data_IF_447081016988
#
_entry.id   IF_447081016988
#
_cell.length_a   1.000
_cell.length_b   1.000
_cell.length_c   1.000
_cell.angle_alpha   90.00
_cell.angle_beta   90.00
_cell.angle_gamma   90.00
#
_symmetry.space_group_name_H-M   'P 1'
#
loop_
_entity.id
_entity.type
_entity.pdbx_description
1 polymer ?
#
# COMPACT_ATOMS: atom_id res chain seq x y z
N UNK A 1 2.33 -32.26 -6.68
CA UNK A 1 1.28 -30.92 -5.89
C UNK A 1 2.55 -30.34 -5.72
N UNK A 2 2.49 -28.43 -6.60
CA UNK A 2 3.22 -27.40 -6.43
C UNK A 2 2.75 -26.96 -5.02
N UNK A 3 3.39 -26.93 -3.79
CA UNK A 3 2.40 -26.46 -2.84
C UNK A 3 2.07 -24.85 -2.68
N UNK A 4 0.84 -24.33 -2.63
CA UNK A 4 0.80 -23.07 -2.54
C UNK A 4 1.61 -22.21 -1.70
N UNK A 5 2.13 -21.47 -2.40
CA UNK A 5 3.34 -20.79 -1.59
C UNK A 5 2.19 -19.45 -0.71
N UNK A 6 2.68 -19.87 0.02
CA UNK A 6 1.67 -18.71 1.35
C UNK A 6 2.61 -17.53 1.23
N UNK A 7 1.93 -16.05 0.75
CA UNK A 7 2.79 -14.93 0.42
C UNK A 7 2.21 -14.07 1.55
N UNK A 8 1.96 -13.82 2.76
CA UNK A 8 2.02 -13.67 3.76
C UNK A 8 1.14 -14.33 5.11
N UNK A 9 2.14 -14.75 6.37
CA UNK A 9 1.72 -15.75 7.29
C UNK A 9 1.43 -14.65 9.04
N UNK A 10 0.64 -15.23 9.43
CA UNK A 10 0.25 -14.29 10.88
C UNK A 10 0.10 -15.21 11.54
N UNK A 11 0.69 -15.67 12.49
CA UNK A 11 0.57 -16.44 13.92
C UNK A 11 0.69 -15.87 15.21
N UNK A 12 -0.48 -15.65 15.82
CA UNK A 12 -0.96 -14.89 16.80
C UNK A 12 -0.23 -13.89 17.42
N UNK A 13 -0.42 -13.55 16.02
CA UNK A 13 -0.15 -11.72 15.83
C UNK A 13 -1.15 -10.85 16.96
N UNK A 14 -0.69 -10.27 17.75
CA UNK A 14 -1.19 -9.04 18.63
C UNK A 14 -0.91 -8.05 18.79
N UNK A 15 -1.12 -7.01 19.08
CA UNK A 15 -0.84 -5.57 19.11
C UNK A 15 -1.94 -4.67 20.20
N UNK A 16 -1.12 -3.92 20.82
CA UNK A 16 -1.65 -3.00 21.42
C UNK A 16 -1.51 -0.82 21.66
N UNK A 17 -1.85 -0.60 21.85
CA UNK A 17 -1.50 0.93 21.73
C UNK A 17 -0.69 1.36 23.32
N UNK A 18 0.41 2.04 23.41
CA UNK A 18 1.26 2.70 24.49
C UNK A 18 0.50 3.03 25.67
N UNK A 19 -1.13 3.11 25.26
CA UNK A 19 -1.40 2.95 26.65
C UNK A 19 -2.16 1.61 27.59
N UNK A 20 -1.62 0.51 26.47
CA UNK A 20 -1.86 -0.60 27.09
C UNK A 20 -3.40 -1.15 26.45
N UNK A 21 -3.88 -0.57 25.58
CA UNK A 21 -5.29 -0.97 24.99
C UNK A 21 -5.09 -1.60 23.62
N UNK A 22 -5.27 -3.08 24.11
CA UNK A 22 -5.48 -3.76 22.91
C UNK A 22 -6.51 -4.03 21.70
N UNK A 23 -5.38 -3.27 20.69
CA UNK A 23 -6.18 -2.78 19.54
C UNK A 23 -6.43 -4.88 18.65
N UNK A 24 -5.47 -5.08 18.34
CA UNK A 24 -5.40 -6.57 17.35
C UNK A 24 -4.88 -8.16 18.38
N UNK A 25 -6.39 -8.86 18.81
CA UNK A 25 -6.08 -9.52 20.21
C UNK A 25 -5.55 -11.07 19.88
N UNK A 26 -5.25 -11.08 18.43
CA UNK A 26 -4.31 -12.23 17.95
C UNK A 26 -4.99 -12.76 16.60
N UNK A 27 -4.40 -12.77 15.82
CA UNK A 27 -4.73 -12.95 14.49
C UNK A 27 -3.71 -13.98 14.41
N UNK A 28 -4.23 -14.92 13.57
CA UNK A 28 -3.80 -16.10 12.85
C UNK A 28 -4.58 -16.76 11.60
N UNK A 29 -4.04 -16.74 10.55
CA UNK A 29 -4.05 -16.82 8.62
C UNK A 29 -3.04 -16.77 7.92
N UNK A 30 -3.49 -17.25 7.20
CA UNK A 30 -2.44 -17.42 5.36
C UNK A 30 -3.32 -16.55 4.50
N UNK A 31 -2.44 -15.45 3.46
CA UNK A 31 -2.81 -14.80 2.47
C UNK A 31 -2.25 -15.85 1.73
N UNK A 32 -2.95 -16.03 0.76
CA UNK A 32 -2.36 -17.27 -0.65
C UNK A 32 -2.80 -16.54 -1.85
N UNK A 33 -3.82 -15.73 -1.58
CA UNK A 33 -4.72 -15.28 -2.80
C UNK A 33 -3.72 -14.12 -3.45
N UNK A 34 -4.21 -13.90 -4.73
CA UNK A 34 -3.59 -12.75 -5.50
C UNK A 34 -4.43 -11.06 -4.84
N UNK A 35 -5.38 -11.27 -4.71
CA UNK A 35 -6.05 -10.20 -3.58
C UNK A 35 -6.78 -10.66 -2.74
N UNK A 36 -6.97 -9.94 -1.42
CA UNK A 36 -7.24 -10.30 -0.27
C UNK A 36 -7.65 -8.73 0.13
N UNK A 37 -9.48 -8.83 0.56
CA UNK A 37 -9.77 -7.51 1.13
C UNK A 37 -10.26 -7.67 2.76
N UNK A 38 -9.55 -6.80 3.49
CA UNK A 38 -10.38 -6.87 4.74
C UNK A 38 -10.92 -6.18 5.38
N UNK A 39 -11.69 -6.25 5.35
CA UNK A 39 -13.56 -5.87 5.84
C UNK A 39 -13.64 -5.18 8.01
N UNK A 40 -14.43 -5.09 8.15
CA UNK A 40 -14.69 -4.76 9.34
C UNK A 40 -15.19 -3.13 9.63
N UNK A 41 -15.54 -3.04 11.23
CA UNK A 41 -16.07 -2.10 11.63
C UNK A 41 -15.14 -1.08 11.78
N UNK A 42 -15.42 0.75 12.08
CA UNK A 42 -14.21 1.40 12.02
C UNK A 42 -14.15 1.37 13.72
N UNK A 43 -12.57 1.34 13.73
CA UNK A 43 -11.69 1.07 15.12
C UNK A 43 -11.39 -0.27 15.07
N UNK A 44 -12.11 -1.58 14.30
CA UNK A 44 -12.01 -2.87 14.43
C UNK A 44 -9.98 -3.16 14.27
N UNK A 45 -9.23 -2.16 13.93
CA UNK A 45 -7.38 -2.36 13.78
C UNK A 45 -7.59 -2.60 12.57
N UNK A 46 -8.37 -2.47 11.13
CA UNK A 46 -7.71 -2.46 9.97
C UNK A 46 -6.25 -1.52 9.54
N UNK A 47 -6.40 -0.52 10.00
CA UNK A 47 -5.15 0.56 9.90
C UNK A 47 -4.01 0.07 10.19
N UNK A 48 -4.51 -0.55 11.84
CA UNK A 48 -3.17 -1.02 12.92
C UNK A 48 -2.45 -2.60 11.77
N UNK A 49 -3.28 -3.20 11.87
CA UNK A 49 -2.89 -4.41 10.94
C UNK A 49 -1.83 -4.08 9.83
N UNK A 50 -2.55 -2.81 8.58
CA UNK A 50 -1.87 -2.60 7.67
C UNK A 50 -0.30 -1.62 7.98
N UNK A 51 -0.34 -1.17 9.23
CA UNK A 51 0.82 -0.78 9.91
C UNK A 51 1.81 -1.80 9.79
N UNK A 52 1.17 -2.72 10.87
CA UNK A 52 1.82 -4.22 11.14
C UNK A 52 2.66 -4.99 10.10
N UNK A 53 1.81 -4.98 8.98
CA UNK A 53 2.13 -5.45 7.97
C UNK A 53 3.34 -4.83 6.91
N UNK A 54 3.37 -3.55 6.94
CA UNK A 54 4.08 -2.35 6.43
C UNK A 54 5.64 -2.05 7.51
N UNK A 55 5.56 -2.83 8.47
CA UNK A 55 6.67 -2.31 9.57
C UNK A 55 6.59 -1.00 10.20
N UNK A 56 5.17 -0.13 9.88
CA UNK A 56 5.48 1.06 10.76
C UNK A 56 5.19 0.99 12.43
N UNK A 57 4.67 -0.34 12.52
CA UNK A 57 4.52 -0.94 13.94
C UNK A 57 5.11 -1.77 13.92
N UNK A 58 5.43 -2.36 15.29
CA UNK A 58 5.76 -3.81 15.48
C UNK A 58 4.75 -4.29 16.28
N UNK A 59 4.62 -5.62 16.20
CA UNK A 59 3.28 -6.43 17.26
C UNK A 59 4.06 -6.48 18.39
N UNK A 60 3.57 -7.17 19.24
CA UNK A 60 3.20 -6.95 20.75
C UNK A 60 3.73 -8.38 21.05
N UNK A 61 3.39 -9.47 20.09
CA UNK A 61 3.23 -10.69 20.37
C UNK A 61 3.07 -10.99 19.16
N UNK A 62 3.73 -12.33 18.99
CA UNK A 62 3.22 -13.58 17.70
C UNK A 62 4.49 -13.29 16.78
N UNK A 63 4.37 -13.59 15.16
CA UNK A 63 5.15 -13.76 14.00
C UNK A 63 3.99 -12.85 12.65
N UNK A 64 4.97 -12.56 12.31
CA UNK A 64 4.60 -12.29 10.86
C UNK A 64 5.49 -12.59 9.60
N UNK A 65 5.57 -13.59 8.87
CA UNK A 65 5.95 -14.23 8.11
C UNK A 65 5.87 -13.95 6.38
N UNK A 66 6.58 -13.13 6.05
CA UNK A 66 6.71 -13.35 4.43
C UNK A 66 7.17 -13.51 3.62
N UNK A 67 6.66 -14.52 2.78
CA UNK A 67 7.16 -15.36 1.68
C UNK A 67 8.67 -16.39 2.33
N UNK A 68 7.61 -17.17 3.77
CA UNK A 68 8.67 -17.87 4.38
C UNK A 68 9.70 -17.25 5.26
N UNK A 69 9.86 -15.93 5.18
CA UNK A 69 10.65 -15.22 5.79
C UNK A 69 10.10 -14.47 6.95
N UNK A 70 10.53 -14.55 8.50
CA UNK A 70 9.88 -14.16 9.11
C UNK A 70 10.48 -12.67 8.89
N UNK A 71 9.71 -11.47 9.26
CA UNK A 71 9.68 -10.23 9.29
C UNK A 71 9.49 -9.45 10.62
N UNK A 72 9.31 -9.95 11.51
CA UNK A 72 8.53 -9.70 12.64
C UNK A 72 9.33 -8.31 13.20
N UNK A 73 10.28 -8.59 12.87
CA UNK A 73 11.25 -7.57 13.81
C UNK A 73 11.86 -6.29 12.79
N UNK A 74 11.67 -6.65 11.28
CA UNK A 74 12.49 -6.11 9.78
C UNK A 74 11.29 -4.63 10.69
N UNK A 75 12.00 -3.53 10.26
CA UNK A 75 11.83 -1.81 10.31
C UNK A 75 11.12 -1.84 8.55
N UNK A 76 10.64 -0.82 8.58
CA UNK A 76 9.48 0.02 7.68
C UNK A 76 10.40 -0.17 6.11
N UNK A 77 11.82 0.21 6.06
CA UNK A 77 12.89 0.06 5.64
C UNK A 77 13.25 -1.25 5.17
N UNK A 78 13.07 -2.39 5.44
CA UNK A 78 13.77 -3.42 5.57
C UNK A 78 12.42 -4.47 4.75
N UNK A 79 11.60 -4.28 5.11
CA UNK A 79 10.02 -4.55 4.70
C UNK A 79 10.41 -4.32 3.03
N UNK A 80 10.00 -3.06 2.87
CA UNK A 80 10.27 -1.94 1.58
C UNK A 80 11.44 -2.78 0.60
N UNK A 81 12.88 -3.43 1.30
CA UNK A 81 13.65 -4.04 0.63
C UNK A 81 13.51 -5.59 0.25
N UNK A 82 12.43 -6.07 1.13
CA UNK A 82 12.10 -7.44 0.85
C UNK A 82 10.85 -7.46 0.13
N UNK A 83 10.13 -6.13 -0.51
CA UNK A 83 9.50 -6.30 -1.47
C UNK A 83 7.42 -5.78 -0.94
N UNK A 84 7.79 -5.39 0.10
CA UNK A 84 6.27 -4.67 0.23
C UNK A 84 6.73 -3.13 0.55
N UNK A 85 5.38 -3.27 -0.32
CA UNK A 85 5.00 -1.50 -0.57
C UNK A 85 3.54 -0.84 0.41
N UNK A 86 3.21 0.55 0.34
CA UNK A 86 2.69 0.97 1.11
C UNK A 86 1.51 2.16 1.22
N UNK A 87 0.44 1.71 0.34
CA UNK A 87 -0.20 2.77 0.55
C UNK A 87 -0.86 3.68 1.89
N UNK A 88 -0.50 4.99 2.25
CA UNK A 88 -1.21 5.61 3.48
C UNK A 88 -2.40 5.32 3.15
N UNK A 89 -3.24 5.82 4.54
CA UNK A 89 -4.83 6.37 4.71
C UNK A 89 -4.98 7.57 4.24
N UNK A 90 -3.68 8.69 4.91
CA UNK A 90 -3.91 9.68 4.02
C UNK A 90 -2.14 10.07 3.00
N UNK A 91 -2.62 10.79 1.73
CA UNK A 91 -1.24 10.63 0.98
C UNK A 91 -0.40 11.67 1.24
N UNK A 92 0.80 11.18 1.20
CA UNK A 92 1.70 11.99 1.77
C UNK A 92 2.00 13.21 0.59
N UNK A 93 2.28 13.83 1.23
CA UNK A 93 3.06 15.48 0.21
C UNK A 93 4.41 15.50 0.34
N UNK A 94 5.05 15.32 -1.06
CA UNK A 94 6.38 15.50 -1.47
C UNK A 94 6.82 16.89 -1.69
N UNK A 95 7.49 18.24 -0.98
CA UNK A 95 7.59 19.44 -1.55
C UNK A 95 8.64 19.53 -2.35
N UNK A 96 8.65 20.07 -3.61
CA UNK A 96 9.81 19.89 -4.37
C UNK A 96 9.95 18.63 -5.60
N UNK A 97 8.80 17.83 -5.22
CA UNK A 97 9.04 16.68 -6.14
C UNK A 97 8.19 16.82 -6.98
N UNK A 98 8.23 16.01 -8.15
CA UNK A 98 7.15 16.29 -9.28
C UNK A 98 6.90 14.71 -9.35
N UNK A 99 5.31 14.23 -10.12
CA UNK A 99 4.55 13.20 -9.99
C UNK A 99 5.38 12.08 -10.80
N UNK A 100 5.84 12.51 -11.82
CA UNK A 100 7.06 11.85 -12.34
C UNK A 100 8.54 11.65 -11.54
N UNK A 101 8.61 12.64 -10.73
CA UNK A 101 10.11 12.08 -9.72
C UNK A 101 9.69 11.05 -9.15
N UNK A 102 8.05 11.25 -8.18
CA UNK A 102 7.66 9.80 -7.53
C UNK A 102 7.45 8.53 -8.11
N UNK A 103 7.39 8.39 -9.34
CA UNK A 103 6.89 7.18 -9.99
C UNK A 103 8.35 6.71 -10.24
N UNK A 104 9.36 7.64 -10.80
CA UNK A 104 10.51 7.26 -11.08
C UNK A 104 11.08 6.53 -9.95
N UNK A 105 11.20 7.24 -8.26
CA UNK A 105 11.51 6.82 -7.36
C UNK A 105 11.52 5.38 -7.01
N UNK A 106 9.43 5.43 -6.98
CA UNK A 106 9.06 3.64 -7.20
C UNK A 106 9.53 2.91 -7.91
N UNK A 107 9.40 3.45 -9.26
CA UNK A 107 10.34 2.31 -10.57
C UNK A 107 11.42 1.80 -9.93
N UNK A 108 11.71 2.86 -9.17
CA UNK A 108 13.33 2.60 -9.07
C UNK A 108 14.59 2.86 -10.13
N UNK A 109 13.90 3.41 -11.15
CA UNK A 109 14.74 4.19 -12.23
C UNK A 109 13.75 4.77 -13.17
N UNK A 110 14.48 5.51 -14.58
CA UNK A 110 13.91 6.67 -15.14
C UNK A 110 12.53 5.49 -16.09
N UNK A 111 11.35 6.35 -16.00
CA UNK A 111 9.90 5.75 -16.53
C UNK A 111 9.78 6.40 -18.07
N UNK A 112 9.56 5.95 -19.17
CA UNK A 112 8.93 6.32 -20.47
C UNK A 112 8.07 7.18 -20.50
N UNK A 113 7.34 7.81 -21.58
CA UNK A 113 6.22 8.43 -21.90
C UNK A 113 4.78 7.98 -21.33
N UNK A 114 5.33 6.23 -22.11
CA UNK A 114 3.95 5.59 -22.43
C UNK A 114 3.77 4.76 -20.99
N UNK A 115 4.95 4.40 -20.14
CA UNK A 115 4.94 4.06 -18.73
C UNK A 115 4.19 4.87 -17.80
N UNK A 116 4.93 6.17 -18.05
CA UNK A 116 3.93 7.05 -17.16
C UNK A 116 2.30 7.31 -17.55
N UNK A 117 1.88 6.88 -18.94
CA UNK A 117 0.83 7.38 -19.03
C UNK A 117 0.15 6.13 -18.63
N UNK A 118 0.60 4.88 -18.91
CA UNK A 118 0.10 3.73 -18.45
C UNK A 118 -0.16 3.69 -16.48
N UNK A 119 0.65 4.28 -15.85
CA UNK A 119 0.65 4.13 -14.58
C UNK A 119 -0.58 5.19 -14.30
N UNK A 120 -0.62 6.81 -15.04
CA UNK A 120 -1.52 7.19 -14.19
C UNK A 120 -2.89 7.26 -14.82
N UNK A 121 -3.16 6.21 -16.12
CA UNK A 121 -4.29 5.76 -16.38
C UNK A 121 -5.10 4.98 -15.93
N UNK A 122 -4.67 4.01 -15.14
CA UNK A 122 -4.53 3.19 -14.40
C UNK A 122 -5.63 3.55 -13.36
N UNK A 123 -4.86 4.46 -12.75
CA UNK A 123 -5.78 5.47 -11.78
C UNK A 123 -6.59 6.77 -12.40
N UNK A 124 -6.70 6.60 -13.22
CA UNK A 124 -7.50 7.85 -13.67
C UNK A 124 -7.07 9.04 -13.93
N UNK A 125 -5.94 9.09 -14.14
CA UNK A 125 -5.38 10.63 -14.17
C UNK A 125 -4.36 10.88 -15.80
N UNK A 126 -4.72 11.93 -16.29
CA UNK A 126 -4.34 12.24 -17.68
C UNK A 126 -3.05 12.45 -17.23
N UNK A 127 -1.52 11.78 -17.71
CA UNK A 127 -0.58 12.22 -17.76
C UNK A 127 0.17 13.47 -17.87
N UNK A 128 -0.48 13.96 -19.80
CA UNK A 128 0.23 15.12 -19.79
C UNK A 128 -0.33 16.36 -18.92
N UNK A 129 -1.54 15.74 -18.21
CA UNK A 129 -1.87 17.22 -17.18
C UNK A 129 -1.23 17.08 -15.81
N UNK A 130 -0.69 15.64 -15.21
CA UNK A 130 -0.05 15.51 -13.92
C UNK A 130 1.36 15.51 -14.05
N UNK A 131 2.25 14.39 -15.16
CA UNK A 131 3.54 14.31 -14.46
C UNK A 131 4.15 14.99 -14.16
N UNK A 132 4.27 16.52 -14.75
CA UNK A 132 5.59 17.72 -14.43
C UNK A 132 4.75 18.63 -13.10
N UNK A 133 3.37 18.33 -12.07
CA UNK A 133 3.15 18.42 -11.29
C UNK A 133 3.48 18.39 -10.16
N UNK A 134 4.05 19.59 -9.18
CA UNK A 134 4.50 19.27 -7.91
C UNK A 134 3.60 18.67 -7.05
N UNK A 135 3.78 17.76 -6.18
CA UNK A 135 2.69 16.79 -4.61
C UNK A 135 3.32 17.91 -3.63
N UNK A 136 2.31 18.91 -4.04
CA UNK A 136 1.90 19.72 -3.52
C UNK A 136 0.57 20.30 -2.58
N UNK A 137 0.55 21.04 -2.04
CA UNK A 137 -1.02 21.46 -1.46
C UNK A 137 -2.01 21.96 -2.75
N UNK A 138 -1.61 21.91 -3.84
CA UNK A 138 -2.10 22.34 -4.71
C UNK A 138 -3.39 21.39 -5.66
N UNK A 139 -2.95 19.97 -5.44
CA UNK A 139 -3.50 18.96 -5.70
C UNK A 139 -4.57 18.06 -4.69
N UNK A 140 -6.05 18.08 -5.23
CA UNK A 140 -7.05 17.89 -4.39
C UNK A 140 -6.64 16.64 -3.48
N UNK A 141 -7.29 16.10 -2.18
CA UNK A 141 -6.95 14.58 -1.75
C UNK A 141 -7.22 13.79 -2.44
N UNK A 142 -8.31 13.89 -3.33
CA UNK A 142 -8.24 12.53 -4.01
C UNK A 142 -7.38 12.26 -5.08
N UNK A 143 -6.86 13.35 -6.07
CA UNK A 143 -5.57 13.30 -7.14
C UNK A 143 -4.54 13.17 -6.21
N UNK A 144 -3.76 13.43 -4.81
CA UNK A 144 -2.94 13.09 -4.38
C UNK A 144 -3.25 11.71 -3.83
N UNK A 145 -4.33 11.07 -3.67
CA UNK A 145 -4.63 9.69 -3.55
C UNK A 145 -4.21 8.32 -4.47
N UNK A 146 -4.73 9.53 -5.71
CA UNK A 146 -4.53 8.65 -7.07
C UNK A 146 -2.89 8.73 -7.56
N UNK A 147 -2.74 9.72 -7.39
CA UNK A 147 -1.09 9.77 -7.55
C UNK A 147 -0.47 8.26 -6.38
N UNK A 148 -0.40 8.21 -5.18
CA UNK A 148 0.13 7.85 -4.34
C UNK A 148 -0.34 6.06 -4.71
N UNK A 149 -1.05 5.59 -4.80
CA UNK A 149 -2.08 4.40 -5.57
C UNK A 149 -0.79 4.20 -6.77
N UNK A 150 -0.51 5.00 -7.63
CA UNK A 150 -0.04 5.24 -8.82
C UNK A 150 1.31 4.55 -8.34
N UNK A 151 1.99 5.14 -7.22
CA UNK A 151 3.50 4.97 -7.00
C UNK A 151 3.72 3.65 -6.43
N UNK A 152 2.48 3.28 -6.04
CA UNK A 152 2.57 2.08 -5.16
C UNK A 152 2.53 0.88 -6.58
N UNK A 153 2.21 1.34 -7.47
CA UNK A 153 2.19 0.56 -8.67
C UNK A 153 3.15 0.51 -9.67
N UNK A 154 4.07 1.63 -9.54
CA UNK A 154 4.90 1.66 -10.30
C UNK A 154 5.99 0.81 -9.76
N UNK A 155 6.22 0.67 -8.39
CA UNK A 155 6.73 -0.09 -7.50
C UNK A 155 7.42 -1.79 -7.98
N UNK A 156 5.99 -2.11 -8.53
CA UNK A 156 6.05 -3.79 -8.85
C UNK A 156 6.87 -4.65 -7.63
N UNK A 157 5.96 -4.11 -6.65
CA UNK A 157 6.31 -4.96 -5.38
C UNK A 157 5.29 -6.67 -4.92
N UNK A 158 6.09 -7.02 -4.17
CA UNK A 158 5.51 -8.54 -3.80
C UNK A 158 4.42 -8.59 -3.68
N UNK A 159 4.41 -7.57 -2.08
CA UNK A 159 2.78 -7.32 -1.49
C UNK A 159 2.65 -5.90 -1.27
N UNK A 160 1.40 -5.62 -1.38
CA UNK A 160 0.99 -3.81 -2.21
C UNK A 160 -0.05 -4.41 -0.87
N UNK A 161 0.03 -2.81 0.01
CA UNK A 161 -1.18 -2.51 0.94
C UNK A 161 -1.95 -1.86 0.70
N UNK A 162 -2.67 -1.24 0.84
CA UNK A 162 -3.66 0.07 0.78
C UNK A 162 -4.71 0.06 1.62
N UNK A 163 -4.03 0.97 2.30
CA UNK A 163 -5.09 0.98 3.66
C UNK A 163 -6.21 2.34 3.20
N UNK A 164 -7.56 2.37 3.28
CA UNK A 164 -8.95 2.34 2.82
C UNK A 164 -8.54 3.59 1.60
N UNK A 165 -8.02 2.76 0.28
CA UNK A 165 -7.78 3.60 -1.15
C UNK A 165 -9.15 4.31 -1.58
N UNK A 166 -10.06 3.96 -1.07
CA UNK A 166 -11.42 4.73 -1.86
C UNK A 166 -11.51 6.15 -1.04
N UNK A 167 -11.01 5.79 0.22
CA UNK A 167 -10.93 7.38 1.18
C UNK A 167 -10.75 9.32 0.07
N UNK A 168 -11.87 9.71 0.12
CA UNK A 168 -11.09 10.68 -0.77
C UNK A 168 -11.83 10.71 -2.31
N UNK A 169 -11.65 9.66 -2.81
CA UNK A 169 -11.88 9.71 -4.03
C UNK A 169 -13.43 9.27 -4.23
N UNK A 170 -14.04 10.45 -5.67
CA UNK A 170 -14.83 10.28 -6.52
C UNK A 170 -15.14 8.79 -6.64
N UNK A 171 -16.95 8.92 -7.19
CA UNK A 171 -16.78 7.42 -7.47
C UNK A 171 -16.64 7.06 -8.82
N UNK A 172 -16.82 7.80 -9.88
CA UNK A 172 -16.43 7.42 -10.76
C UNK A 172 -14.72 7.22 -10.60
N UNK A 173 -14.27 7.83 -10.79
CA UNK A 173 -12.58 7.49 -10.20
C UNK A 173 -12.34 6.19 -9.46
N UNK A 174 -13.47 6.28 -8.47
CA UNK A 174 -13.37 4.48 -7.84
C UNK A 174 -13.20 3.53 -8.53
N UNK A 175 -14.53 3.45 -9.14
CA UNK A 175 -14.73 2.28 -10.51
C UNK A 175 -13.74 1.99 -11.34
N UNK A 176 -12.55 3.05 -11.85
CA UNK A 176 -11.48 2.71 -12.21
C UNK A 176 -10.41 2.02 -11.98
N UNK A 177 -10.59 2.70 -10.16
CA UNK A 177 -9.69 1.40 -8.92
C UNK A 177 -9.78 0.36 -8.75
N UNK A 178 -11.43 0.09 -9.18
CA UNK A 178 -11.91 -1.49 -8.84
C UNK A 178 -11.26 -2.15 -9.97
N UNK A 179 -11.38 -1.38 -11.36
CA UNK A 179 -10.53 -2.37 -12.37
C UNK A 179 -9.30 -2.32 -12.78
N UNK A 180 -9.02 -1.78 -11.73
CA UNK A 180 -7.57 -2.06 -12.04
C UNK A 180 -6.66 -2.88 -10.80
N UNK A 181 -7.78 -3.30 -9.86
CA UNK A 181 -7.44 -4.00 -8.58
C UNK A 181 -7.83 -5.41 -9.09
N UNK A 182 -9.03 -5.37 -9.65
CA UNK A 182 -8.91 -6.54 -10.35
C UNK A 182 -7.90 -6.89 -11.88
N UNK A 183 -6.94 -6.57 -12.09
CA UNK A 183 -6.01 -6.71 -12.82
C UNK A 183 -5.06 -7.32 -12.34
N UNK A 184 -4.33 -6.57 -11.46
CA UNK A 184 -3.38 -6.97 -10.59
C UNK A 184 -3.38 -8.40 -9.74
#
# INVERSE_FOLDING_TARGET
MKGVNTLLEFKDVKWQLPSGEPIIKGISCKLDSRLTVITGPNGGGKTSLAKLIAGVEKPTSGRIILDGTDITDTDITGRAKLGVAYAFQQPVRFKGLTVRDLLELAAGGKLGHDELCALLGKVGLCAEEYIDREMSGALSGGEAKRIEIATVLARNAKLSVFDEPEAGIDLWSFARLVETFEEI
#
